data_IF_047766098883
#
_entry.id   IF_047766098883
#
_cell.length_a   1.000
_cell.length_b   1.000
_cell.length_c   1.000
_cell.angle_alpha   90.00
_cell.angle_beta   90.00
_cell.angle_gamma   90.00
#
_symmetry.space_group_name_H-M   'P 1'
#
loop_
_entity.id
_entity.type
_entity.pdbx_description
1 polymer ?
#
# COMPACT_ATOMS: atom_id res chain seq x y z
N UNK A 1 -17.54 -12.38 10.08
CA UNK A 1 -16.36 -11.51 9.62
C UNK A 1 -17.29 -10.13 8.89
N UNK A 2 -16.98 -9.03 9.42
CA UNK A 2 -17.55 -7.42 8.60
C UNK A 2 -17.40 -7.39 7.43
N UNK A 3 -18.57 -7.17 6.89
CA UNK A 3 -18.80 -6.87 5.02
C UNK A 3 -18.36 -5.55 4.96
N UNK A 4 -17.46 -5.03 4.48
CA UNK A 4 -17.43 -3.74 3.50
C UNK A 4 -18.02 -3.14 1.89
N UNK A 5 -18.92 -2.59 2.17
CA UNK A 5 -19.52 -2.15 0.61
C UNK A 5 -18.90 -1.10 0.41
N UNK A 6 -17.81 -1.13 -0.78
CA UNK A 6 -17.37 0.36 -1.06
C UNK A 6 -17.55 0.47 -2.61
N UNK A 7 -18.18 1.93 -2.96
CA UNK A 7 -18.66 2.28 -4.05
C UNK A 7 -17.24 3.21 -4.46
N UNK A 8 -16.43 2.47 -5.24
CA UNK A 8 -15.70 2.96 -6.48
C UNK A 8 -15.47 3.96 -7.46
N UNK A 9 -14.96 4.73 -8.10
CA UNK A 9 -14.91 5.50 -9.09
C UNK A 9 -14.35 4.14 -10.49
N UNK A 10 -14.80 4.28 -11.14
CA UNK A 10 -14.86 3.05 -12.59
C UNK A 10 -13.05 3.67 -12.20
N UNK A 11 -11.86 3.78 -12.85
CA UNK A 11 -10.23 4.13 -12.19
C UNK A 11 -9.93 3.16 -11.49
N UNK A 12 -10.67 3.57 -10.09
CA UNK A 12 -9.97 2.86 -8.93
C UNK A 12 -10.41 1.72 -9.28
N UNK A 13 -11.40 1.07 -9.62
CA UNK A 13 -12.10 -0.38 -9.53
C UNK A 13 -11.09 -1.22 -10.45
N UNK A 14 -10.80 -0.22 -12.15
CA UNK A 14 -10.17 -1.32 -13.03
C UNK A 14 -8.71 -1.03 -12.59
N UNK A 15 -7.88 -0.43 -11.92
CA UNK A 15 -6.75 -0.02 -11.55
C UNK A 15 -6.47 -1.63 -10.36
N UNK A 16 -7.30 -1.89 -9.22
CA UNK A 16 -8.08 -3.01 -8.64
C UNK A 16 -7.64 -4.00 -9.33
N UNK A 17 -8.30 -4.43 -10.51
CA UNK A 17 -8.62 -5.32 -12.14
C UNK A 17 -7.22 -5.79 -12.22
N UNK A 18 -6.27 -4.61 -12.76
CA UNK A 18 -5.32 -4.78 -13.44
C UNK A 18 -4.34 -5.54 -12.17
N UNK A 19 -4.17 -5.01 -11.23
CA UNK A 19 -2.86 -5.31 -9.84
C UNK A 19 -3.36 -6.71 -9.69
N UNK A 20 -4.38 -7.17 -9.64
CA UNK A 20 -4.92 -8.48 -9.15
C UNK A 20 -4.86 -9.57 -9.99
N UNK A 21 -5.17 -8.87 -11.38
CA UNK A 21 -4.39 -9.93 -12.41
C UNK A 21 -3.29 -9.85 -13.01
N UNK A 22 -2.10 -9.04 -12.59
CA UNK A 22 -0.51 -8.95 -12.92
C UNK A 22 -0.14 -9.92 -11.73
N UNK A 23 -0.67 -10.19 -10.92
CA UNK A 23 -0.56 -10.93 -9.39
C UNK A 23 -0.83 -12.08 -8.99
N UNK A 24 -1.84 -12.59 -9.96
CA UNK A 24 -2.78 -13.75 -10.02
C UNK A 24 -3.84 -13.66 -8.53
N UNK A 25 -3.92 -12.35 -8.00
CA UNK A 25 -5.21 -12.26 -7.20
C UNK A 25 -6.33 -12.35 -7.07
N UNK A 26 -7.18 -12.18 -6.00
CA UNK A 26 -8.56 -11.69 -6.31
C UNK A 26 -8.34 -10.48 -5.76
N UNK A 27 -9.53 -9.40 -5.97
CA UNK A 27 -9.56 -8.27 -5.80
C UNK A 27 -9.46 -7.53 -4.57
N UNK A 28 -10.09 -8.29 -3.67
CA UNK A 28 -10.29 -8.36 -2.44
C UNK A 28 -8.91 -8.80 -2.11
N UNK A 29 -8.15 -9.56 -2.18
CA UNK A 29 -6.82 -9.26 -1.41
C UNK A 29 -6.08 -8.46 -1.66
N UNK A 30 -6.29 -7.80 -3.02
CA UNK A 30 -5.37 -6.20 -3.38
C UNK A 30 -6.08 -5.30 -2.14
N UNK A 31 -7.05 -5.25 -2.42
CA UNK A 31 -7.85 -4.08 -1.28
C UNK A 31 -7.39 -4.48 -0.04
N UNK A 32 -7.43 -5.61 0.84
CA UNK A 32 -6.94 -6.15 1.90
C UNK A 32 -5.60 -6.01 2.45
N UNK A 33 -4.41 -5.97 1.47
CA UNK A 33 -2.64 -5.79 1.20
C UNK A 33 -2.68 -3.98 1.08
N UNK A 34 -3.52 -3.12 0.39
CA UNK A 34 -3.32 -1.76 0.02
C UNK A 34 -3.93 -1.34 1.63
N UNK A 35 -5.13 -1.66 2.27
CA UNK A 35 -5.66 -1.39 3.87
C UNK A 35 -4.55 -1.59 4.72
N UNK A 36 -3.98 -2.54 4.36
CA UNK A 36 -2.56 -3.25 6.00
C UNK A 36 -1.32 -2.08 5.53
N UNK A 37 -0.80 -1.86 4.54
CA UNK A 37 0.01 -0.76 4.07
C UNK A 37 -0.37 0.50 4.72
N UNK A 38 -1.45 0.81 4.40
CA UNK A 38 -1.93 2.36 4.59
C UNK A 38 -2.03 1.79 6.16
N UNK A 39 -2.50 1.34 7.22
CA UNK A 39 -2.96 1.16 8.59
C UNK A 39 -1.37 0.87 9.02
N UNK A 40 -0.40 0.40 8.86
CA UNK A 40 1.33 0.39 9.12
C UNK A 40 2.07 2.12 8.89
N UNK A 41 1.68 2.52 7.69
CA UNK A 41 1.80 3.59 7.47
C UNK A 41 1.63 4.93 8.74
N UNK A 42 0.01 4.86 9.10
CA UNK A 42 -0.59 5.52 9.71
C UNK A 42 -0.08 5.11 11.64
N UNK A 43 0.42 3.91 11.03
CA UNK A 43 0.46 3.59 13.22
C UNK A 43 1.92 4.13 13.38
N UNK A 44 3.21 4.35 11.97
CA UNK A 44 4.71 5.07 12.33
C UNK A 44 4.04 6.68 12.49
N UNK A 45 3.41 6.70 11.75
CA UNK A 45 2.94 8.55 11.30
C UNK A 45 2.41 9.01 12.99
N UNK A 46 1.78 8.28 13.74
CA UNK A 46 1.12 8.21 14.69
C UNK A 46 2.60 8.52 16.26
N UNK A 47 2.91 7.14 15.50
CA UNK A 47 4.68 7.55 16.69
C UNK A 47 5.10 8.62 17.09
N UNK A 48 5.12 9.71 16.51
CA UNK A 48 5.99 10.85 15.94
C UNK A 48 7.21 10.74 16.92
N UNK A 49 8.20 9.77 16.50
CA UNK A 49 9.13 9.41 16.82
C UNK A 49 9.85 9.59 15.70
N UNK A 50 9.50 10.14 14.59
CA UNK A 50 10.46 10.30 13.49
C UNK A 50 10.50 9.07 12.47
N UNK A 51 9.74 8.14 12.80
CA UNK A 51 10.05 7.25 11.46
C UNK A 51 9.13 7.41 10.68
N UNK A 52 9.39 6.34 9.49
CA UNK A 52 8.78 6.55 8.25
C UNK A 52 8.27 5.48 7.35
N UNK A 53 7.30 5.05 6.50
CA UNK A 53 7.60 4.03 5.88
C UNK A 53 8.16 5.05 4.34
N UNK A 54 8.82 4.19 4.07
CA UNK A 54 9.98 4.07 2.67
C UNK A 54 9.72 2.59 1.79
N UNK A 55 9.84 3.42 0.53
CA UNK A 55 9.76 2.35 -0.72
C UNK A 55 11.50 2.46 -1.13
N UNK A 56 11.89 1.23 -1.02
CA UNK A 56 13.67 0.84 -1.20
C UNK A 56 13.86 0.59 -2.32
N UNK A 57 14.98 1.02 -3.39
CA UNK A 57 14.98 0.08 -4.52
C UNK A 57 16.92 -0.35 -3.59
N UNK A 58 16.81 -1.77 -4.05
CA UNK A 58 17.97 -2.60 -4.01
C UNK A 58 18.78 -2.59 -5.10
N UNK A 59 19.88 -1.66 -4.92
CA UNK A 59 21.25 -1.33 -5.74
C UNK A 59 21.82 -2.77 -6.06
N UNK A 60 22.35 -2.84 -7.28
CA UNK A 60 23.58 -4.19 -7.53
C UNK A 60 24.39 -4.04 -6.61
N UNK A 61 25.14 -3.09 -5.84
CA UNK A 61 26.54 -3.16 -4.45
C UNK A 61 25.05 -3.81 -3.43
N UNK A 62 24.48 -3.90 -3.53
CA UNK A 62 23.81 -4.13 -2.08
C UNK A 62 23.17 -3.01 -1.03
N UNK A 63 23.24 -1.84 -1.50
CA UNK A 63 23.24 -0.51 -0.69
C UNK A 63 21.60 -0.13 -1.00
N UNK A 64 20.62 0.52 0.03
CA UNK A 64 19.07 0.69 -0.13
C UNK A 64 19.51 2.19 -0.79
N UNK A 65 18.55 2.29 -1.65
CA UNK A 65 18.32 3.56 -2.06
C UNK A 65 16.80 4.12 -1.92
N UNK A 66 17.08 4.72 -1.11
CA UNK A 66 14.88 5.80 -0.85
C UNK A 66 14.50 5.88 -2.21
N UNK A 67 13.62 5.63 -2.75
CA UNK A 67 13.06 5.97 -4.13
C UNK A 67 11.65 6.16 -3.96
N UNK A 68 11.23 6.44 -2.51
CA UNK A 68 9.57 6.86 -2.15
C UNK A 68 9.39 6.88 -0.90
N UNK A 69 8.51 7.66 -0.87
CA UNK A 69 8.08 7.90 0.88
C UNK A 69 6.31 7.37 0.76
N UNK A 70 5.65 6.28 1.55
CA UNK A 70 5.21 6.26 1.72
C UNK A 70 4.11 7.19 3.21
N UNK A 71 3.86 8.06 2.82
CA UNK A 71 2.75 8.93 3.65
C UNK A 71 0.98 8.11 4.20
N UNK A 72 0.85 8.38 5.30
CA UNK A 72 -0.06 8.36 5.83
C UNK A 72 -1.07 8.84 5.15
N UNK A 73 -2.45 9.14 5.41
CA UNK A 73 -3.13 10.09 5.39
C UNK A 73 -2.82 10.73 6.67
N UNK A 74 -2.61 12.48 6.17
CA UNK A 74 -1.94 13.40 6.92
C UNK A 74 -0.55 13.95 6.38
#
# INVERSE_FOLDING_TARGET
MRRLPLLVSNEIDDSLNAMAARHGLAKTEVIVKAFSLLALADHHWLRQDGTTLAVVRDTEGGELEVIGKVQGLF
#
